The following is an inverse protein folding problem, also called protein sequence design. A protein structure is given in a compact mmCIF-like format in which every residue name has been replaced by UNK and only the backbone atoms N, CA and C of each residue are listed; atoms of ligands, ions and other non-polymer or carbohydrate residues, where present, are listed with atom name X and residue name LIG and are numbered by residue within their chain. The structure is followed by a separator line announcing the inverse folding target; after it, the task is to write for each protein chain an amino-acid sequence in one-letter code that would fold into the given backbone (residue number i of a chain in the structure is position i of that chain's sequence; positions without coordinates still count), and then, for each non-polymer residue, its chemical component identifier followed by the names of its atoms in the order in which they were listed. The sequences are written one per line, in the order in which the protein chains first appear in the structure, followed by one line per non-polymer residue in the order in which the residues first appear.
data_IF_382038809121
#
_entry.id   IF_382038809121
#
_cell.length_a   1.000
_cell.length_b   1.000
_cell.length_c   1.000
_cell.angle_alpha   90.00
_cell.angle_beta   90.00
_cell.angle_gamma   90.00
#
_symmetry.space_group_name_H-M   'P 1'
#
loop_
_entity.id
_entity.type
_entity.pdbx_description
1 polymer ?
#
# COMPACT_ATOMS: atom_id res chain seq x y z
N UNK A 1 19.33 -9.96 8.34
CA UNK A 1 18.98 -8.93 8.21
C UNK A 1 19.46 -8.05 7.32
N UNK A 2 21.17 -7.25 8.22
CA UNK A 2 21.70 -6.98 7.37
C UNK A 2 22.53 -7.20 5.65
N UNK A 3 22.69 -8.75 5.87
CA UNK A 3 23.48 -9.24 4.71
C UNK A 3 22.21 -9.65 3.63
N UNK A 4 21.06 -9.30 3.76
CA UNK A 4 19.35 -9.86 3.32
C UNK A 4 19.31 -7.96 2.54
N UNK A 5 19.84 -7.28 3.02
CA UNK A 5 19.77 -5.82 2.95
C UNK A 5 20.58 -5.30 1.87
N UNK A 6 21.96 -6.01 1.96
CA UNK A 6 23.20 -5.76 1.18
C UNK A 6 22.70 -6.93 -0.09
N UNK A 7 22.40 -8.10 -0.30
CA UNK A 7 21.83 -8.32 -0.79
C UNK A 7 21.00 -8.51 -2.31
N UNK A 8 19.88 -7.33 -1.47
CA UNK A 8 18.77 -6.97 -2.26
C UNK A 8 19.24 -5.27 -3.02
N UNK A 9 20.41 -5.33 -2.61
CA UNK A 9 21.08 -3.95 -2.86
C UNK A 9 20.27 -2.64 -2.01
N UNK A 10 19.88 -2.96 -1.07
CA UNK A 10 19.15 -1.75 -0.49
C UNK A 10 20.11 -1.23 0.18
N UNK A 11 19.50 0.20 0.73
CA UNK A 11 20.31 0.85 1.65
C UNK A 11 19.20 1.23 2.96
N UNK A 12 19.94 0.57 3.74
CA UNK A 12 19.58 1.20 5.31
C UNK A 12 19.21 2.83 5.45
N UNK A 13 17.87 3.32 5.88
CA UNK A 13 17.70 4.60 6.07
C UNK A 13 18.05 4.54 7.65
N UNK A 14 18.14 5.48 8.69
CA UNK A 14 18.20 5.12 10.30
C UNK A 14 17.52 6.71 10.72
N UNK A 15 16.08 6.47 11.23
CA UNK A 15 16.02 7.59 11.98
C UNK A 15 16.75 8.24 12.54
N UNK A 16 16.96 9.61 12.89
CA UNK A 16 18.08 9.84 13.71
C UNK A 16 17.51 10.50 15.34
N UNK A 17 18.48 9.73 15.93
CA UNK A 17 17.70 10.08 17.54
C UNK A 17 17.12 11.53 18.06
N UNK A 18 15.44 11.21 18.60
CA UNK A 18 14.90 12.72 18.63
C UNK A 18 14.49 12.96 16.78
N UNK A 19 14.64 12.32 16.13
CA UNK A 19 13.79 13.07 14.78
C UNK A 19 12.39 12.24 14.67
N UNK A 20 11.41 11.87 15.65
CA UNK A 20 9.97 11.05 15.65
C UNK A 20 9.27 11.14 13.89
N UNK A 21 9.34 12.39 13.50
CA UNK A 21 8.91 12.77 12.53
C UNK A 21 9.00 12.31 11.11
N UNK A 22 10.64 11.59 11.21
CA UNK A 22 11.18 10.82 9.99
C UNK A 22 10.67 9.42 9.70
N UNK A 23 9.03 8.98 10.71
CA UNK A 23 8.89 7.81 10.64
C UNK A 23 7.38 8.28 10.25
N UNK A 24 7.08 9.62 9.43
CA UNK A 24 5.50 10.33 9.82
C UNK A 24 4.81 8.94 8.60
N UNK A 25 5.35 8.80 7.29
CA UNK A 25 4.65 7.76 6.58
C UNK A 25 4.61 6.78 7.24
N UNK A 26 5.21 5.94 7.38
CA UNK A 26 5.01 4.85 8.29
C UNK A 26 3.61 4.58 9.31
N UNK A 27 4.20 5.47 9.89
CA UNK A 27 3.15 5.53 11.24
C UNK A 27 1.38 6.14 10.53
N UNK A 28 1.62 7.15 9.56
CA UNK A 28 0.26 7.30 9.03
C UNK A 28 -0.23 6.34 7.94
N UNK A 29 0.63 5.58 7.67
CA UNK A 29 -0.17 4.38 6.92
C UNK A 29 -0.76 3.43 8.46
N UNK A 30 0.31 2.81 9.38
CA UNK A 30 -0.08 2.00 10.44
C UNK A 30 -1.65 2.59 10.91
N UNK A 31 -1.39 3.90 11.30
CA UNK A 31 -2.18 4.79 12.33
C UNK A 31 -3.89 4.21 10.85
N UNK A 32 -3.67 5.01 9.68
CA UNK A 32 -5.22 4.02 8.85
C UNK A 32 -5.66 3.04 8.65
N UNK A 33 -4.73 2.14 8.59
CA UNK A 33 -4.79 0.69 8.87
C UNK A 33 -5.49 0.36 10.08
N UNK A 34 -5.50 0.71 10.90
CA UNK A 34 -6.35 0.48 12.08
C UNK A 34 -7.62 1.30 12.33
N UNK A 35 -7.38 2.36 11.72
CA UNK A 35 -8.96 2.93 11.79
C UNK A 35 -9.86 2.75 10.78
N UNK A 36 -9.27 2.23 9.52
CA UNK A 36 -10.17 1.83 8.56
C UNK A 36 -10.65 -0.06 8.25
N UNK A 37 -9.88 -0.67 8.80
CA UNK A 37 -9.44 -2.14 9.09
C UNK A 37 -9.52 -3.06 10.13
N UNK A 38 -8.38 -2.74 11.27
CA UNK A 38 -8.00 -3.80 12.01
C UNK A 38 -9.12 -3.35 13.40
N UNK A 39 -9.28 -2.19 13.88
CA UNK A 39 -10.16 -1.77 14.73
C UNK A 39 -11.51 -2.21 14.87
N UNK A 40 -12.00 -2.22 13.08
CA UNK A 40 -13.39 -2.36 12.96
C UNK A 40 -13.69 -4.25 12.82
N UNK A 41 -12.69 -5.05 12.35
CA UNK A 41 -13.05 -6.16 12.28
C UNK A 41 -12.29 -7.07 13.18
N UNK A 42 -13.15 -8.57 13.59
CA UNK A 42 -12.73 -9.47 14.22
C UNK A 42 -12.23 -10.96 13.61
N UNK A 43 -10.97 -11.16 13.34
CA UNK A 43 -10.78 -12.24 12.65
C UNK A 43 -10.56 -13.27 13.56
N UNK A 44 -11.51 -14.24 12.70
CA UNK A 44 -11.88 -15.27 13.05
C UNK A 44 -10.55 -16.81 12.70
N UNK A 45 -10.00 -16.23 11.90
CA UNK A 45 -8.45 -17.03 11.29
C UNK A 45 -7.37 -16.33 10.99
N UNK A 46 -6.38 -16.87 10.71
CA UNK A 46 -5.27 -15.77 9.76
C UNK A 46 -5.48 -16.50 8.44
N UNK A 47 -6.21 -17.05 8.03
CA UNK A 47 -6.65 -17.11 6.56
C UNK A 47 -7.67 -16.00 6.18
N UNK A 48 -8.31 -15.91 7.20
CA UNK A 48 -9.40 -14.37 6.62
C UNK A 48 -8.59 -13.07 6.96
N UNK A 49 -7.77 -13.12 7.78
CA UNK A 49 -7.08 -12.05 8.16
C UNK A 49 -5.88 -11.67 6.84
N UNK A 50 -5.51 -12.97 6.71
CA UNK A 50 -4.74 -12.13 5.15
C UNK A 50 -5.81 -11.77 3.85
N UNK A 51 -6.57 -12.51 3.74
CA UNK A 51 -7.62 -12.70 2.57
C UNK A 51 -7.65 -11.12 2.79
N UNK A 52 -8.72 -10.41 3.63
CA UNK A 52 -8.89 -9.19 4.21
C UNK A 52 -8.18 -8.05 4.01
N UNK A 53 -7.02 -8.67 4.66
CA UNK A 53 -5.61 -7.12 4.77
C UNK A 53 -5.34 -7.10 3.39
N UNK A 54 -5.23 -8.12 2.34
CA UNK A 54 -4.42 -7.89 1.01
C UNK A 54 -5.77 -7.32 0.06
N UNK A 55 -6.85 -7.31 0.28
CA UNK A 55 -8.46 -6.68 -0.32
C UNK A 55 -8.02 -5.23 0.22
N UNK A 56 -7.84 -5.42 1.68
CA UNK A 56 -7.79 -3.79 1.73
C UNK A 56 -6.86 -2.96 1.38
N UNK A 57 -5.59 -4.20 1.24
CA UNK A 57 -4.09 -3.53 0.41
C UNK A 57 -4.43 -3.06 -1.13
N UNK A 58 -5.12 -3.81 -1.42
CA UNK A 58 -5.67 -3.31 -2.95
C UNK A 58 -6.03 -2.37 -3.30
N UNK A 59 -7.74 -2.76 -2.11
CA UNK A 59 -8.25 -1.04 -2.11
C UNK A 59 -7.38 -0.11 -2.29
N UNK A 60 -6.43 0.14 -1.06
CA UNK A 60 -5.83 1.45 -0.83
C UNK A 60 -5.18 1.63 -1.79
N UNK A 61 -4.07 1.28 -2.63
CA UNK A 61 -3.19 1.25 -3.45
C UNK A 61 -4.33 1.58 -5.24
N UNK A 62 -5.31 0.89 -5.20
CA UNK A 62 -5.72 1.05 -6.44
C UNK A 62 -7.19 2.17 -6.69
N UNK A 63 -7.77 2.32 -5.60
CA UNK A 63 -9.29 3.17 -5.42
C UNK A 63 -9.24 4.13 -4.72
N UNK A 64 -8.56 3.99 -3.52
CA UNK A 64 -9.14 5.14 -2.79
C UNK A 64 -7.56 6.36 -3.07
N UNK A 65 -8.36 7.62 -3.35
CA UNK A 65 -7.53 8.57 -3.42
C UNK A 65 -7.15 9.27 -2.20
N UNK A 66 -5.91 9.33 -2.16
CA UNK A 66 -5.40 10.52 -1.15
C UNK A 66 -5.31 12.10 -1.45
N UNK A 67 -5.62 12.73 -0.22
CA UNK A 67 -5.38 14.20 -0.66
C UNK A 67 -3.97 14.84 -0.85
N UNK A 68 -3.27 13.70 0.09
CA UNK A 68 -1.54 14.22 -0.37
C UNK A 68 -0.89 13.19 -1.77
N UNK A 69 -1.57 13.03 -2.26
CA UNK A 69 -1.63 12.91 -3.93
C UNK A 69 -2.20 13.42 -4.90
N UNK A 70 -2.31 14.45 -4.29
CA UNK A 70 -3.74 15.42 -4.71
C UNK A 70 -4.70 14.54 -5.80
N UNK A 71 -5.83 13.97 -4.71
CA UNK A 71 -6.68 13.13 -5.08
C UNK A 71 -6.29 12.16 -6.28
N UNK A 72 -5.03 11.35 -6.05
CA UNK A 72 -4.93 10.32 -7.01
C UNK A 72 -4.28 9.15 -6.27
N UNK A 73 -4.75 7.70 -6.72
CA UNK A 73 -4.18 6.67 -6.21
C UNK A 73 -3.13 6.82 -6.30
N UNK A 74 -2.51 6.01 -5.58
CA UNK A 74 -0.75 5.38 -5.32
C UNK A 74 -0.27 4.71 -6.61
N UNK A 75 -1.40 3.73 -6.91
CA UNK A 75 -1.08 2.43 -8.07
C UNK A 75 -1.97 3.16 -8.97
N UNK A 76 -2.15 4.43 -9.75
CA UNK A 76 -3.22 4.27 -11.26
C UNK A 76 -3.21 3.24 -11.56
N UNK A 77 -4.33 2.53 -11.91
CA UNK A 77 -4.74 0.98 -12.65
C UNK A 77 -4.45 1.64 -14.39
N UNK A 78 -3.44 1.31 -14.65
CA UNK A 78 -3.16 1.87 -15.95
C UNK A 78 -4.53 1.08 -17.22
N UNK A 79 -5.22 1.19 -17.39
CA UNK A 79 -6.33 1.37 -18.47
C UNK A 79 -5.57 0.92 -19.58
N UNK A 80 -4.75 -0.05 -20.11
CA UNK A 80 -4.13 -0.01 -21.11
C UNK A 80 -5.50 -0.36 -22.23
N UNK A 81 -6.19 1.06 -22.97
CA UNK A 81 -7.03 0.73 -24.39
C UNK A 81 -6.59 -0.62 -25.11
N UNK A 82 -7.28 -1.84 -25.11
CA UNK A 82 -7.45 -2.92 -25.69
C UNK A 82 -7.59 -1.86 -27.31
N UNK A 83 -6.86 -1.59 -27.91
CA UNK A 83 -7.41 -0.92 -29.35
C UNK A 83 -8.08 -1.74 -30.37
N UNK A 84 -9.43 -1.96 -30.08
CA UNK A 84 -10.86 -2.78 -30.63
C UNK A 84 -11.09 -2.11 -31.95
N UNK A 85 -9.84 -2.21 -33.23
CA UNK A 85 -10.39 -1.89 -33.86
C UNK A 85 -10.72 -2.87 -34.64
N UNK A 86 -11.98 -2.61 -35.47
CA UNK A 86 -12.91 -4.06 -36.20
C UNK A 86 -11.92 -4.49 -37.27
N UNK A 87 -12.00 -5.44 -37.60
CA UNK A 87 -11.21 -6.31 -38.72
C UNK A 87 -11.81 -6.04 -39.53
N UNK A 88 -12.26 -5.12 -40.50
CA UNK A 88 -13.43 -5.30 -41.38
C UNK A 88 -12.89 -6.29 -42.70
N UNK A 89 -14.15 -7.46 -42.23
CA UNK A 89 -13.90 -8.45 -43.73
C UNK A 89 -13.49 -8.05 -45.03
#
# INVERSE_FOLDING_TARGET
MRDWIAAVGAKTAYIKPGSPWENGDCESFNARFRDELRNGEIFYSLKEAQIIIEDWRKHCNTIQRYSALAYRTPVPESVIPLDQRPVMH
#
